data_IF_626400463985
#
_entry.id   IF_626400463985
#
_cell.length_a   1.000
_cell.length_b   1.000
_cell.length_c   1.000
_cell.angle_alpha   90.00
_cell.angle_beta   90.00
_cell.angle_gamma   90.00
#
_symmetry.space_group_name_H-M   'P 1'
#
loop_
_entity.id
_entity.type
_entity.pdbx_description
1 polymer ?
#
# COMPACT_ATOMS: atom_id res chain seq x y z
N UNK A 1 -3.71 -18.09 1.73
CA UNK A 1 -4.16 -16.51 1.71
C UNK A 1 -2.51 -16.32 1.59
N UNK A 2 -2.70 -15.55 0.42
CA UNK A 2 -1.00 -15.20 0.09
C UNK A 2 -1.23 -13.35 1.28
N UNK A 3 -0.28 -12.97 1.82
CA UNK A 3 0.14 -11.61 2.65
C UNK A 3 1.37 -11.61 2.57
N UNK A 4 1.97 -10.19 2.05
CA UNK A 4 3.09 -9.65 1.79
C UNK A 4 3.18 -8.35 2.37
N UNK A 5 3.97 -8.66 3.57
CA UNK A 5 4.35 -6.71 3.72
C UNK A 5 5.77 -6.73 3.61
N UNK A 6 6.43 -5.79 2.81
CA UNK A 6 7.52 -4.76 2.55
C UNK A 6 8.01 -3.74 2.60
N UNK A 7 8.76 -3.16 2.75
CA UNK A 7 9.01 -1.70 2.96
C UNK A 7 10.73 -1.74 1.86
N UNK A 8 10.02 -0.41 1.46
CA UNK A 8 11.20 0.14 -0.17
C UNK A 8 11.68 1.41 0.50
N UNK A 9 13.48 1.63 0.09
CA UNK A 9 13.57 2.90 0.14
C UNK A 9 12.69 4.16 -0.72
N UNK A 10 12.33 5.11 -0.35
CA UNK A 10 12.56 6.04 -1.53
C UNK A 10 13.82 6.61 -1.92
N UNK A 11 13.80 6.82 -3.08
CA UNK A 11 14.84 7.42 -3.71
C UNK A 11 15.49 9.05 -3.12
N UNK A 12 16.66 9.30 -2.69
CA UNK A 12 17.02 10.75 -2.05
C UNK A 12 16.46 12.02 -2.80
N UNK A 13 15.99 13.18 -2.41
CA UNK A 13 15.11 13.76 -3.05
C UNK A 13 14.11 13.34 -4.12
N UNK A 14 13.30 12.49 -4.06
CA UNK A 14 12.49 12.38 -4.06
C UNK A 14 10.86 12.25 -2.89
N UNK A 15 11.42 12.25 -2.60
CA UNK A 15 9.94 12.38 -0.90
C UNK A 15 9.07 13.39 -1.54
N UNK A 16 9.31 14.27 -1.75
CA UNK A 16 8.33 15.19 -2.42
C UNK A 16 7.62 14.71 -3.72
N UNK A 17 8.45 14.38 -4.57
CA UNK A 17 7.50 13.51 -5.87
C UNK A 17 6.85 12.27 -5.52
N UNK A 18 7.44 11.58 -4.34
CA UNK A 18 6.42 10.60 -3.86
C UNK A 18 5.13 11.23 -3.06
N UNK A 19 4.92 11.90 -2.31
CA UNK A 19 3.74 12.52 -1.94
C UNK A 19 3.34 12.83 -2.87
N UNK A 20 3.56 14.19 -4.13
CA UNK A 20 2.80 14.43 -4.82
C UNK A 20 1.84 13.48 -5.95
N UNK A 21 2.79 11.88 -6.17
CA UNK A 21 2.18 10.37 -6.45
C UNK A 21 1.15 10.49 -5.77
N UNK A 22 1.38 10.28 -4.61
CA UNK A 22 0.54 9.62 -3.69
C UNK A 22 -0.85 10.51 -4.05
N UNK A 23 -1.14 11.35 -3.65
CA UNK A 23 -2.46 12.41 -4.28
C UNK A 23 -3.11 12.17 -5.80
N UNK A 24 -1.44 12.04 -6.87
CA UNK A 24 -2.33 11.59 -8.26
C UNK A 24 -3.34 10.00 -7.90
N UNK A 25 -2.69 9.16 -7.31
CA UNK A 25 -3.33 7.99 -6.81
C UNK A 25 -4.48 7.96 -6.10
N UNK A 26 -4.48 8.59 -5.16
CA UNK A 26 -6.14 8.68 -4.50
C UNK A 26 -6.71 9.03 -5.87
N UNK A 27 -6.63 10.13 -6.51
CA UNK A 27 -7.58 10.25 -7.55
C UNK A 27 -7.90 9.54 -8.84
N UNK A 28 -7.48 8.09 -8.76
CA UNK A 28 -7.25 7.38 -9.74
C UNK A 28 -8.20 5.77 -8.95
N UNK A 29 -9.20 6.33 -7.78
CA UNK A 29 -9.41 5.25 -6.88
C UNK A 29 -9.93 4.27 -7.30
N UNK A 30 -10.95 4.33 -8.47
CA UNK A 30 -11.86 3.23 -9.31
C UNK A 30 -10.42 2.42 -10.11
N UNK A 31 -9.42 3.07 -10.94
CA UNK A 31 -8.02 2.36 -11.23
C UNK A 31 -7.78 1.41 -10.48
N UNK A 32 -7.53 1.85 -8.93
CA UNK A 32 -7.16 0.87 -8.30
C UNK A 32 -7.79 -0.38 -7.57
N UNK A 33 -9.12 0.01 -7.73
CA UNK A 33 -10.17 -1.27 -7.58
C UNK A 33 -10.03 -2.05 -8.63
N UNK A 34 -10.03 -1.55 -9.96
CA UNK A 34 -9.89 -2.36 -10.89
C UNK A 34 -8.55 -3.37 -10.96
N UNK A 35 -7.83 -2.70 -10.68
CA UNK A 35 -5.57 -2.76 -10.52
C UNK A 35 -6.05 -4.14 -9.38
N UNK A 36 -6.46 -3.64 -8.30
CA UNK A 36 -6.39 -5.03 -7.20
C UNK A 36 -7.25 -6.29 -7.63
N UNK A 37 -8.63 -5.70 -8.40
CA UNK A 37 -9.33 -7.32 -8.95
C UNK A 37 -8.59 -7.68 -10.30
N UNK A 38 -7.65 -7.38 -10.62
CA UNK A 38 -6.89 -7.75 -11.92
C UNK A 38 -6.31 -9.24 -11.69
N UNK A 39 -5.54 -8.52 -10.35
CA UNK A 39 -4.11 -8.98 -9.61
C UNK A 39 -4.64 -9.82 -8.26
N UNK A 40 -6.04 -10.29 -8.30
CA UNK A 40 -6.19 -10.68 -7.07
C UNK A 40 -6.05 -10.47 -5.63
N UNK A 41 -5.81 -9.60 -5.35
CA UNK A 41 -5.46 -8.56 -4.14
C UNK A 41 -6.81 -8.00 -3.91
N UNK A 42 -6.67 -8.41 -2.36
CA UNK A 42 -7.88 -8.57 -1.79
C UNK A 42 -7.80 -7.37 -0.63
N UNK A 43 -7.01 -6.98 0.00
CA UNK A 43 -6.11 -5.75 0.22
C UNK A 43 -4.84 -5.17 -0.36
N UNK A 44 -5.07 -3.66 -0.18
CA UNK A 44 -3.88 -3.07 -0.48
C UNK A 44 -3.85 -1.60 0.25
N UNK A 45 -2.79 -1.95 1.15
CA UNK A 45 -2.57 -0.26 2.06
C UNK A 45 -1.03 -0.16 1.86
N UNK A 46 -0.77 0.81 2.37
CA UNK A 46 0.60 1.60 2.11
C UNK A 46 0.62 2.65 3.30
N UNK A 47 1.63 2.99 3.47
CA UNK A 47 2.10 4.06 4.15
C UNK A 47 3.99 4.59 4.17
N UNK A 48 3.57 6.03 4.53
CA UNK A 48 4.96 6.60 4.24
C UNK A 48 5.93 6.65 5.60
N UNK A 49 6.82 6.14 5.89
CA UNK A 49 8.14 6.13 7.52
C UNK A 49 9.23 6.77 6.62
N UNK A 50 9.47 8.30 7.20
CA UNK A 50 10.34 9.04 7.86
C UNK A 50 11.31 8.18 9.33
N UNK A 51 12.41 8.14 8.82
CA UNK A 51 13.29 8.01 9.56
C UNK A 51 14.72 8.71 9.39
N UNK A 52 15.54 9.40 10.84
CA UNK A 52 16.59 9.30 10.06
C UNK A 52 17.72 9.33 9.08
N UNK A 53 17.70 8.27 8.82
CA UNK A 53 18.59 7.27 7.86
C UNK A 53 18.16 7.64 6.33
N UNK A 54 17.00 8.13 5.96
CA UNK A 54 15.88 8.02 4.98
C UNK A 54 14.39 8.11 5.08
N UNK A 55 13.50 8.49 4.28
CA UNK A 55 12.24 8.53 3.73
C UNK A 55 12.01 6.14 3.57
N UNK A 56 11.06 6.12 3.70
CA UNK A 56 10.58 4.38 3.72
C UNK A 56 9.24 4.25 2.61
N UNK A 57 8.70 3.92 1.75
CA UNK A 57 7.44 3.00 1.68
C UNK A 57 6.84 1.86 2.15
N UNK A 58 6.15 1.65 3.25
CA UNK A 58 6.01 0.29 3.44
C UNK A 58 4.32 0.00 3.02
N UNK A 59 4.32 -1.13 2.05
CA UNK A 59 3.42 -1.89 1.59
C UNK A 59 2.42 -3.29 2.52
N UNK A 60 1.73 -3.24 2.32
CA UNK A 60 1.18 -4.74 2.59
C UNK A 60 0.16 -4.38 1.30
N UNK A 61 -0.03 -6.74 1.06
CA UNK A 61 -1.27 -6.99 -0.12
C UNK A 61 -1.53 -8.23 0.75
N UNK A 62 -2.36 -8.32 0.41
CA UNK A 62 -3.59 -9.52 0.67
C UNK A 62 -4.15 -9.99 -0.46
N UNK A 63 -3.97 -11.10 -0.72
CA UNK A 63 -4.70 -11.94 -1.78
C UNK A 63 -4.05 -13.05 -2.12
N UNK A 64 -4.96 -14.10 -3.17
CA UNK A 64 -4.27 -15.31 -3.99
C UNK A 64 -2.95 -14.49 -4.66
N UNK A 65 -2.69 -13.57 -5.13
CA UNK A 65 -2.03 -12.48 -6.46
C UNK A 65 -0.94 -11.58 -5.90
N UNK A 66 -1.51 -11.75 -4.62
CA UNK A 66 -0.01 -10.88 -3.61
C UNK A 66 1.58 -11.31 -4.13
N UNK A 67 1.52 -12.54 -3.80
CA UNK A 67 2.76 -12.78 -4.20
C UNK A 67 3.49 -13.13 -5.95
N UNK A 68 2.47 -13.13 -6.56
CA UNK A 68 2.66 -12.75 -8.32
C UNK A 68 2.90 -11.24 -8.96
N UNK A 69 2.13 -10.54 -8.10
CA UNK A 69 2.04 -9.17 -8.14
C UNK A 69 3.08 -8.56 -9.38
N UNK A 70 4.28 -8.54 -8.43
CA UNK A 70 5.33 -7.96 -8.82
C UNK A 70 5.93 -8.23 -10.03
N UNK A 71 5.67 -9.98 -10.50
CA UNK A 71 6.32 -10.69 -11.94
C UNK A 71 5.13 -10.14 -12.41
N UNK A 72 3.80 -10.23 -12.86
CA UNK A 72 2.70 -9.97 -13.49
C UNK A 72 2.50 -8.80 -13.87
N UNK A 73 2.95 -7.92 -12.73
CA UNK A 73 3.03 -5.94 -13.31
C UNK A 73 4.38 -5.88 -14.20
N UNK A 74 4.86 -6.63 -14.36
CA UNK A 74 6.44 -6.29 -14.42
C UNK A 74 5.78 -6.81 -16.38
N UNK A 75 5.58 -7.59 -16.50
CA UNK A 75 4.82 -8.22 -18.22
C UNK A 75 3.56 -7.50 -18.38
N UNK A 76 2.99 -6.67 -17.42
CA UNK A 76 1.53 -5.66 -18.37
C UNK A 76 1.37 -4.83 -19.35
N UNK A 77 0.65 -5.01 -19.77
CA UNK A 77 0.19 -4.24 -21.35
C UNK A 77 -1.04 -3.04 -20.54
N UNK A 78 -1.07 -3.33 -19.22
CA UNK A 78 -2.58 -2.45 -19.14
C UNK A 78 -2.10 -0.62 -18.61
N UNK A 79 -2.56 0.07 -19.11
CA UNK A 79 -2.33 1.57 -19.31
C UNK A 79 -1.79 1.96 -17.58
N UNK A 80 -2.83 1.46 -16.79
CA UNK A 80 -2.85 1.96 -15.43
C UNK A 80 -1.53 1.23 -14.77
N UNK A 81 -0.97 -0.02 -15.37
CA UNK A 81 -0.35 -0.67 -14.46
C UNK A 81 1.70 0.08 -15.40
N UNK A 82 1.32 0.31 -16.36
CA UNK A 82 2.59 1.30 -16.72
C UNK A 82 2.73 2.19 -15.81
N UNK A 83 1.00 3.03 -16.08
CA UNK A 83 1.78 4.36 -15.52
C UNK A 83 1.80 4.15 -13.80
N UNK A 84 1.45 2.78 -13.31
CA UNK A 84 1.73 2.67 -11.90
C UNK A 84 3.46 2.37 -11.77
N UNK A 85 4.07 1.44 -12.65
CA UNK A 85 5.69 1.20 -12.94
C UNK A 85 6.77 2.69 -12.88
N UNK A 86 6.42 3.56 -14.09
CA UNK A 86 7.18 4.80 -14.58
C UNK A 86 6.86 5.94 -13.00
N UNK A 87 5.80 5.35 -11.89
CA UNK A 87 5.94 6.22 -10.55
C UNK A 87 6.74 5.33 -9.70
N UNK A 88 6.82 4.09 -9.48
CA UNK A 88 7.80 3.11 -9.34
C UNK A 88 8.88 3.58 -9.28
N UNK A 89 9.35 3.39 -10.42
CA UNK A 89 11.05 3.49 -11.13
C UNK A 89 11.44 5.08 -10.90
N UNK A 90 10.74 6.12 -11.08
CA UNK A 90 10.78 7.36 -10.84
C UNK A 90 11.23 7.39 -9.47
N UNK A 91 10.26 6.61 -7.83
CA UNK A 91 10.60 7.08 -6.65
C UNK A 91 11.09 6.55 -6.15
N UNK A 92 11.21 5.09 -6.03
CA UNK A 92 11.37 3.87 -5.63
C UNK A 92 12.96 3.71 -5.92
N UNK A 93 13.69 3.03 -4.91
CA UNK A 93 15.15 2.35 -4.68
C UNK A 93 14.74 0.71 -4.53
N UNK A 94 14.08 0.24 -6.07
CA UNK A 94 14.18 -1.09 -6.08
C UNK A 94 14.97 -1.90 -5.64
N UNK A 95 16.31 -1.59 -5.90
CA UNK A 95 17.92 -2.61 -5.84
C UNK A 95 18.11 -3.08 -4.52
N UNK A 96 17.03 -2.40 -3.35
CA UNK A 96 16.59 -2.74 -1.89
C UNK A 96 15.57 -3.68 -1.42
N UNK A 97 14.70 -4.01 -2.48
CA UNK A 97 13.27 -4.57 -2.50
C UNK A 97 13.98 -6.03 -2.14
N UNK A 98 13.99 -6.52 -1.44
CA UNK A 98 14.04 -8.27 -1.15
C UNK A 98 12.93 -8.51 -1.20
N UNK A 99 12.01 -9.18 -2.38
CA UNK A 99 10.82 -9.58 -1.99
C UNK A 99 11.25 -11.30 -1.75
N UNK A 100 10.19 -11.90 0.03
CA UNK A 100 10.67 -13.01 0.71
C UNK A 100 9.72 -13.93 -0.53
N UNK A 101 10.53 -14.78 -0.57
CA UNK A 101 10.18 -15.67 -1.99
C UNK A 101 8.96 -16.83 -0.87
N UNK A 102 9.10 -16.73 0.24
CA UNK A 102 8.13 -17.29 0.83
C UNK A 102 7.18 -16.60 2.02
N UNK A 103 6.41 -17.30 2.26
CA UNK A 103 5.91 -16.74 3.58
C UNK A 103 5.75 -16.00 4.71
N UNK A 104 6.07 -14.83 5.49
CA UNK A 104 6.41 -14.55 6.26
C UNK A 104 5.33 -15.38 7.46
N UNK A 105 5.91 -16.39 7.86
CA UNK A 105 5.36 -17.01 9.07
C UNK A 105 5.04 -16.13 10.36
N UNK A 106 3.84 -15.87 10.31
CA UNK A 106 3.04 -14.68 11.20
C UNK A 106 3.87 -15.23 12.38
N UNK A 107 4.58 -14.69 13.47
CA UNK A 107 5.20 -14.35 14.39
C UNK A 107 4.91 -13.19 14.91
N UNK A 108 3.68 -12.54 15.37
CA UNK A 108 2.97 -11.86 16.13
C UNK A 108 4.24 -11.41 17.38
N UNK A 109 5.07 -10.71 16.93
CA UNK A 109 5.69 -9.64 17.90
C UNK A 109 5.09 -8.14 17.46
N UNK A 110 3.61 -7.70 18.52
CA UNK A 110 3.05 -6.18 18.08
C UNK A 110 4.58 -5.02 18.04
N UNK A 111 4.43 -5.23 16.95
CA UNK A 111 5.22 -3.95 16.20
C UNK A 111 4.03 -2.43 16.66
N UNK A 112 4.03 -1.77 17.69
CA UNK A 112 3.22 -0.93 17.74
C UNK A 112 3.37 0.06 16.74
N UNK A 113 3.04 0.10 15.72
CA UNK A 113 3.09 1.17 14.16
C UNK A 113 1.91 1.87 14.82
N UNK A 114 2.13 3.05 14.86
CA UNK A 114 1.26 4.35 15.27
C UNK A 114 0.24 4.27 13.86
N UNK A 115 -0.57 4.18 13.64
CA UNK A 115 -2.00 3.62 12.88
C UNK A 115 -2.03 5.01 11.77
N UNK A 116 -1.28 5.70 11.05
CA UNK A 116 -2.07 6.42 10.36
C UNK A 116 -2.58 5.60 9.27
N UNK A 117 -4.08 5.73 9.54
CA UNK A 117 -4.64 5.20 8.43
C UNK A 117 -4.68 6.48 7.73
N UNK A 118 -4.40 5.89 6.02
CA UNK A 118 -4.93 6.98 5.12
C UNK A 118 -6.48 6.71 4.67
N UNK A 119 -7.21 7.84 5.45
CA UNK A 119 -8.71 7.65 5.15
C UNK A 119 -9.21 7.87 3.61
N UNK A 120 -9.81 7.09 3.03
CA UNK A 120 -10.02 7.57 1.79
C UNK A 120 -11.58 8.16 2.08
N UNK A 121 -12.35 8.14 3.49
CA UNK A 121 -13.29 8.08 3.68
C UNK A 121 -13.85 9.64 4.18
N UNK A 122 -12.53 10.37 3.58
CA UNK A 122 -12.74 12.24 3.64
C UNK A 122 -13.87 12.65 3.00
N UNK A 123 -14.99 11.68 2.57
CA UNK A 123 -16.72 12.37 2.62
C UNK A 123 -17.56 11.90 3.52
N UNK A 124 -17.80 12.51 4.07
CA UNK A 124 -19.27 12.86 4.94
C UNK A 124 -20.04 11.85 5.79
N UNK A 125 -19.82 13.46 7.16
CA UNK A 125 -20.65 13.23 8.33
C UNK A 125 -21.52 11.60 9.16
N UNK A 126 -21.60 10.46 7.99
CA UNK A 126 -22.39 9.89 8.22
C UNK A 126 -22.07 8.43 9.04
N UNK A 127 -20.67 8.46 8.94
CA UNK A 127 -20.00 7.44 9.68
C UNK A 127 -19.97 7.27 10.85
N UNK A 128 -19.66 8.44 11.45
CA UNK A 128 -19.31 8.82 12.83
C UNK A 128 -19.97 8.79 13.81
N UNK A 129 -21.27 8.78 13.20
CA UNK A 129 -22.23 8.13 14.40
C UNK A 129 -22.60 6.86 14.91
N UNK A 130 -22.32 5.93 13.75
CA UNK A 130 -22.16 4.35 13.97
C UNK A 130 -21.14 4.22 14.69
N UNK A 131 -19.63 4.54 14.96
CA UNK A 131 -18.89 4.07 15.68
C UNK A 131 -19.26 4.25 17.29
N UNK A 132 -19.97 4.87 17.42
CA UNK A 132 -20.47 5.65 18.91
C UNK A 132 -21.45 4.46 19.49
N UNK A 133 -22.12 3.97 18.59
CA UNK A 133 -22.98 3.24 19.28
C UNK A 133 -22.91 1.81 19.73
N UNK A 134 -21.48 1.32 18.66
CA UNK A 134 -20.70 -0.13 18.63
C UNK A 134 -19.87 -0.01 20.12
N UNK A 135 -19.27 0.95 20.19
CA UNK A 135 -18.87 1.37 21.61
C UNK A 135 -19.55 1.09 23.15
N UNK A 136 -20.69 1.46 22.81
CA UNK A 136 -21.66 1.58 24.38
C UNK A 136 -22.24 -0.03 24.74
N UNK A 137 -21.95 -0.85 23.50
CA UNK A 137 -22.76 -1.69 23.73
C UNK A 137 -21.85 -3.60 24.58
N UNK A 138 -20.67 -3.47 24.74
CA UNK A 138 -19.87 -3.86 25.62
C UNK A 138 -19.64 -3.51 26.81
N UNK A 139 -21.14 -4.50 27.51
CA UNK A 139 -21.05 -4.63 28.90
C UNK A 139 -20.33 -5.92 29.46
#
# INVERSE_FOLDING_TARGET
MGTILFTFPIKEGKLDAYKQWSIELSKRAEEIVEFNQRYDITRHASWLAQMPSGSYGIVLLEGPGAETLNQEMAESGHQFDRWFQEWIDETIDTSLITFPQSSIESNHEEASVNHLKIDLDGMSDGIASALVDHLSDNK
#
